data_IF_046034791506
#
_entry.id   IF_046034791506
#
_cell.length_a   1.000
_cell.length_b   1.000
_cell.length_c   1.000
_cell.angle_alpha   90.00
_cell.angle_beta   90.00
_cell.angle_gamma   90.00
#
_symmetry.space_group_name_H-M   'P 1'
#
loop_
_entity.id
_entity.type
_entity.pdbx_description
1 polymer ?
#
# COMPACT_ATOMS: atom_id res chain seq x y z
N UNK A 1 40.39 -8.83 106.69
CA UNK A 1 40.07 -8.13 107.00
C UNK A 1 40.37 -7.11 105.93
N UNK A 2 39.63 -6.29 104.97
CA UNK A 2 40.30 -5.11 104.63
C UNK A 2 39.65 -4.25 103.71
N UNK A 3 38.50 -3.39 104.20
CA UNK A 3 37.02 -2.86 103.47
C UNK A 3 38.47 -1.64 102.78
N UNK A 4 37.92 -1.08 101.77
CA UNK A 4 38.23 0.26 101.04
C UNK A 4 37.81 0.36 99.91
N UNK A 5 36.27 0.79 99.63
CA UNK A 5 35.61 1.78 99.54
C UNK A 5 35.85 2.57 97.89
N UNK A 6 34.75 2.74 97.38
CA UNK A 6 34.09 3.23 95.88
C UNK A 6 34.58 5.26 96.48
N UNK A 7 34.96 5.57 95.38
CA UNK A 7 34.77 7.64 94.92
C UNK A 7 34.62 7.08 93.69
N UNK A 8 33.44 8.18 93.61
CA UNK A 8 33.25 8.86 92.19
C UNK A 8 33.55 10.00 92.11
N UNK A 9 34.03 11.16 91.56
CA UNK A 9 33.73 11.85 90.20
C UNK A 9 35.42 11.78 88.79
N UNK A 10 34.51 12.21 87.53
CA UNK A 10 34.27 13.56 87.22
C UNK A 10 34.04 13.44 85.88
N UNK A 11 32.45 13.81 85.59
CA UNK A 11 32.31 13.88 83.86
C UNK A 11 33.44 13.98 83.51
N UNK A 12 33.53 13.38 81.98
CA UNK A 12 34.45 13.79 80.73
C UNK A 12 33.29 13.34 79.67
N UNK A 13 32.86 14.58 78.19
CA UNK A 13 32.26 14.68 77.81
C UNK A 13 32.59 13.40 76.40
N UNK A 14 31.16 13.41 75.97
CA UNK A 14 31.18 12.55 74.76
C UNK A 14 32.15 12.91 73.52
N UNK A 15 32.42 12.08 72.51
CA UNK A 15 33.11 13.02 71.40
C UNK A 15 32.04 13.35 70.42
N UNK A 16 31.61 14.19 70.10
CA UNK A 16 31.23 14.57 69.24
C UNK A 16 31.23 14.34 68.10
N UNK A 17 29.95 13.96 67.52
CA UNK A 17 29.98 13.07 65.73
C UNK A 17 30.76 14.07 64.98
N UNK A 18 32.23 13.29 64.10
CA UNK A 18 32.55 13.78 63.13
C UNK A 18 32.41 13.39 61.95
N UNK A 19 31.83 14.95 61.24
CA UNK A 19 31.82 14.76 59.39
C UNK A 19 31.11 13.22 58.98
N UNK A 20 29.65 14.10 58.37
CA UNK A 20 29.16 13.78 57.40
C UNK A 20 30.22 13.83 56.09
N UNK A 21 30.72 12.71 55.68
CA UNK A 21 30.73 12.29 54.20
C UNK A 21 29.97 12.89 53.16
N UNK A 22 30.35 13.37 52.13
CA UNK A 22 29.66 13.79 51.23
C UNK A 22 29.37 12.80 50.55
N UNK A 23 28.13 12.38 50.27
CA UNK A 23 27.74 11.66 48.98
C UNK A 23 27.75 11.83 47.65
N UNK A 24 29.02 11.40 47.47
CA UNK A 24 29.23 11.13 45.99
C UNK A 24 27.99 10.80 45.14
N UNK A 25 27.63 12.09 44.91
CA UNK A 25 26.40 11.52 43.71
C UNK A 25 27.19 11.19 42.57
N UNK A 26 27.14 9.90 41.56
CA UNK A 26 27.92 10.01 40.54
C UNK A 26 26.94 10.32 39.50
N UNK A 27 27.69 11.33 39.01
CA UNK A 27 27.35 12.08 37.99
C UNK A 27 27.82 11.50 36.43
N UNK A 28 26.83 10.51 35.54
CA UNK A 28 27.96 9.75 34.49
C UNK A 28 27.93 10.81 33.92
N UNK A 29 29.73 10.82 33.05
CA UNK A 29 30.00 11.81 32.21
C UNK A 29 28.86 12.21 31.19
N UNK A 30 28.10 11.63 30.84
CA UNK A 30 26.53 12.32 29.55
C UNK A 30 26.80 13.14 30.81
N UNK A 31 26.23 13.60 31.82
CA UNK A 31 25.00 14.38 32.01
C UNK A 31 26.23 15.45 32.51
N UNK A 32 27.16 15.54 33.02
CA UNK A 32 27.97 16.68 32.90
C UNK A 32 28.43 17.76 31.92
N UNK A 33 28.47 16.42 30.62
CA UNK A 33 28.68 17.09 28.98
C UNK A 33 27.89 17.92 28.61
N UNK A 34 25.88 17.05 28.97
CA UNK A 34 24.65 18.04 28.73
C UNK A 34 24.71 19.16 29.46
N UNK A 35 25.02 19.38 31.04
CA UNK A 35 25.10 20.78 31.05
C UNK A 35 25.68 21.60 31.07
N UNK A 36 26.77 21.42 30.63
CA UNK A 36 27.86 22.71 30.61
C UNK A 36 27.63 23.05 29.12
N UNK A 37 27.26 22.45 27.81
CA UNK A 37 26.47 22.91 27.09
C UNK A 37 25.01 23.97 27.40
N UNK A 38 24.16 22.88 28.08
CA UNK A 38 23.43 23.90 28.61
C UNK A 38 23.48 25.38 29.43
N UNK A 39 24.22 25.15 30.20
CA UNK A 39 24.56 26.56 30.81
C UNK A 39 25.57 27.55 30.20
N UNK A 40 26.45 27.18 29.12
CA UNK A 40 27.30 28.45 28.06
C UNK A 40 25.93 28.95 27.32
N UNK A 41 25.29 27.93 26.73
CA UNK A 41 24.12 28.64 26.06
C UNK A 41 22.91 29.53 26.67
N UNK A 42 23.21 29.12 27.91
CA UNK A 42 22.29 30.38 28.92
C UNK A 42 22.64 31.46 29.09
N UNK A 43 23.40 31.70 29.23
CA UNK A 43 24.70 32.99 29.52
C UNK A 43 24.69 34.05 28.00
N UNK A 44 24.96 33.55 26.91
CA UNK A 44 24.82 34.20 26.24
C UNK A 44 23.06 35.08 26.02
N UNK A 45 22.59 34.37 26.72
CA UNK A 45 20.76 35.17 26.18
C UNK A 45 20.63 35.48 27.58
N UNK A 46 21.08 36.48 27.91
CA UNK A 46 20.43 37.30 29.68
C UNK A 46 19.56 38.59 29.49
N UNK A 47 18.86 38.23 29.24
CA UNK A 47 17.48 39.20 29.73
C UNK A 47 16.41 39.68 29.75
N UNK A 48 15.62 38.61 28.90
CA UNK A 48 14.20 38.02 28.77
C UNK A 48 14.49 36.32 28.47
N UNK A 49 15.69 35.69 28.68
CA UNK A 49 16.39 34.52 28.23
C UNK A 49 15.69 33.70 28.77
N UNK A 50 14.74 33.02 30.18
CA UNK A 50 14.47 31.96 30.77
C UNK A 50 12.96 31.32 29.85
N UNK A 51 12.36 32.07 28.93
CA UNK A 51 11.37 31.83 28.10
C UNK A 51 11.43 31.66 26.98
N UNK A 52 12.38 32.15 26.00
CA UNK A 52 12.97 32.49 25.14
C UNK A 52 14.14 30.68 24.82
N UNK A 53 14.47 30.70 25.81
CA UNK A 53 15.45 29.24 26.19
C UNK A 53 14.49 27.89 26.32
N UNK A 54 13.44 28.24 27.46
CA UNK A 54 12.38 26.79 27.33
C UNK A 54 11.53 26.78 26.02
N UNK A 55 11.24 27.68 25.10
CA UNK A 55 10.78 27.79 23.97
C UNK A 55 11.69 26.99 22.52
N UNK A 56 12.85 27.72 22.68
CA UNK A 56 14.22 26.72 22.01
C UNK A 56 14.40 25.58 22.49
N UNK A 57 14.42 24.92 23.51
CA UNK A 57 14.11 23.40 24.13
C UNK A 57 13.01 22.66 23.12
N UNK A 58 11.80 23.53 23.54
CA UNK A 58 10.36 22.86 23.60
C UNK A 58 10.73 22.47 22.03
N UNK A 59 11.14 23.41 21.12
CA UNK A 59 11.23 23.27 19.60
C UNK A 59 11.95 22.45 19.07
N UNK A 60 13.43 22.25 20.12
CA UNK A 60 14.01 21.18 19.33
C UNK A 60 13.82 19.90 20.03
N UNK A 61 13.01 19.28 21.32
CA UNK A 61 12.50 17.97 21.42
C UNK A 61 11.59 18.09 19.94
N UNK A 62 10.48 19.36 19.98
CA UNK A 62 9.53 18.63 19.33
C UNK A 62 10.19 18.62 17.38
N UNK A 63 11.06 19.22 17.62
CA UNK A 63 12.14 18.57 16.01
C UNK A 63 12.58 17.08 16.14
N UNK A 64 12.88 16.79 17.41
CA UNK A 64 13.73 15.04 17.50
C UNK A 64 12.25 14.48 17.56
N UNK A 65 11.08 14.88 17.94
CA UNK A 65 10.16 13.99 17.83
C UNK A 65 9.58 13.92 16.63
N UNK A 66 9.47 14.57 15.66
CA UNK A 66 9.54 14.56 14.20
C UNK A 66 10.45 14.25 13.90
N UNK A 67 11.81 14.14 13.56
CA UNK A 67 12.38 13.00 12.94
C UNK A 67 12.04 12.14 13.51
N UNK A 68 12.34 11.05 14.77
CA UNK A 68 11.67 9.87 14.90
C UNK A 68 10.33 9.49 14.32
N UNK A 69 9.56 10.37 14.21
CA UNK A 69 8.03 9.82 13.80
C UNK A 69 8.49 9.73 12.00
N UNK A 70 9.44 10.59 11.14
CA UNK A 70 9.82 10.36 9.86
C UNK A 70 10.31 9.20 9.82
N UNK A 71 11.52 9.19 10.32
CA UNK A 71 12.42 7.80 10.41
C UNK A 71 11.06 6.46 10.85
N UNK A 72 11.01 6.52 11.80
CA UNK A 72 9.35 5.30 12.14
C UNK A 72 8.98 5.15 10.25
N UNK A 73 7.93 6.54 10.02
CA UNK A 73 7.37 6.53 8.66
C UNK A 73 7.84 5.47 7.86
N UNK A 74 9.04 6.29 7.38
CA UNK A 74 9.71 5.85 6.33
C UNK A 74 9.92 4.16 6.24
N UNK A 75 10.66 3.89 7.77
CA UNK A 75 11.07 2.31 7.94
C UNK A 75 10.01 1.64 7.90
N UNK A 76 8.87 2.26 8.19
CA UNK A 76 7.83 1.44 8.34
C UNK A 76 7.03 1.32 7.04
N UNK A 77 7.38 2.30 5.67
CA UNK A 77 6.64 2.28 4.52
C UNK A 77 7.30 1.09 3.69
N UNK A 78 9.05 1.48 4.03
CA UNK A 78 9.51 0.07 2.96
C UNK A 78 9.38 -1.20 4.16
N UNK A 79 8.77 -1.72 4.88
CA UNK A 79 8.25 -2.50 5.60
C UNK A 79 7.37 -2.86 5.33
N UNK A 80 6.24 -2.20 4.92
CA UNK A 80 4.51 -2.14 4.39
C UNK A 80 4.79 -2.83 3.50
N UNK A 81 5.12 -2.05 2.10
CA UNK A 81 5.11 -2.60 0.71
C UNK A 81 6.09 -4.01 0.61
N UNK A 82 7.38 -4.29 1.25
CA UNK A 82 7.44 -5.38 1.34
C UNK A 82 6.94 -6.67 1.93
N UNK A 83 6.15 -6.09 2.94
CA UNK A 83 4.92 -7.19 3.42
C UNK A 83 4.36 -7.52 2.70
N UNK A 84 3.63 -6.22 1.84
CA UNK A 84 2.83 -6.65 0.50
C UNK A 84 2.88 -7.21 -0.54
N UNK A 85 4.15 -7.00 -0.92
CA UNK A 85 4.96 -7.26 -2.10
C UNK A 85 5.04 -9.13 -1.79
N UNK A 86 5.32 -9.61 -0.78
CA UNK A 86 5.57 -10.67 -0.43
C UNK A 86 4.15 -11.79 -0.26
N UNK A 87 2.76 -10.95 0.21
CA UNK A 87 1.67 -11.29 -0.01
C UNK A 87 1.35 -12.10 -1.37
N UNK A 88 1.65 -10.44 -2.37
CA UNK A 88 1.17 -10.57 -4.04
C UNK A 88 1.58 -11.87 -4.51
N UNK A 89 3.39 -12.28 -4.28
CA UNK A 89 3.96 -13.27 -4.64
C UNK A 89 2.90 -14.39 -4.22
N UNK A 90 3.12 -14.55 -3.29
CA UNK A 90 1.91 -15.90 -2.57
C UNK A 90 0.69 -16.12 -3.57
N UNK A 91 -0.35 -14.97 -3.73
CA UNK A 91 -1.21 -14.79 -4.12
C UNK A 91 -1.05 -14.87 -5.95
N UNK A 92 -0.39 -14.62 -6.09
CA UNK A 92 0.45 -14.62 -7.85
C UNK A 92 1.28 -16.20 -7.82
N UNK A 93 1.98 -17.02 -6.72
CA UNK A 93 1.88 -18.25 -7.35
C UNK A 93 1.67 -18.64 -8.48
N UNK A 94 2.44 -19.71 -9.12
CA UNK A 94 1.78 -20.66 -9.75
C UNK A 94 1.11 -21.98 -9.43
N UNK A 95 -0.05 -22.16 -9.87
CA UNK A 95 -1.55 -22.77 -9.90
C UNK A 95 -0.83 -24.09 -10.76
N UNK A 96 -0.07 -25.24 -10.31
CA UNK A 96 0.20 -26.76 -11.11
C UNK A 96 0.35 -27.99 -10.24
N UNK A 97 -0.46 -28.93 -10.79
CA UNK A 97 -0.48 -30.03 -10.51
C UNK A 97 1.23 -31.00 -10.78
N UNK A 98 1.87 -30.72 -11.11
CA UNK A 98 3.42 -30.73 -11.90
C UNK A 98 4.35 -30.25 -10.26
N UNK A 99 5.03 -31.19 -9.55
CA UNK A 99 5.88 -30.04 -8.56
C UNK A 99 7.02 -29.42 -9.35
N UNK A 100 6.91 -28.19 -8.50
CA UNK A 100 8.24 -27.34 -8.72
C UNK A 100 9.47 -27.48 -9.43
N UNK A 101 9.67 -27.09 -10.97
CA UNK A 101 11.45 -27.73 -11.25
C UNK A 101 12.34 -27.75 -10.34
N UNK A 102 13.26 -28.94 -9.88
CA UNK A 102 14.28 -28.82 -9.12
C UNK A 102 15.31 -27.81 -8.51
N UNK A 103 15.17 -27.45 -7.27
CA UNK A 103 15.79 -26.40 -7.24
C UNK A 103 15.13 -24.83 -7.30
N UNK A 104 13.91 -24.98 -7.87
CA UNK A 104 12.96 -23.53 -7.59
C UNK A 104 12.72 -23.41 -5.77
N UNK A 105 12.94 -21.98 -5.87
CA UNK A 105 12.11 -21.50 -4.74
C UNK A 105 11.01 -21.03 -4.75
N UNK A 106 10.30 -21.27 -5.73
CA UNK A 106 9.38 -20.76 -5.81
C UNK A 106 8.13 -21.45 -5.51
N UNK A 107 6.89 -20.61 -4.59
CA UNK A 107 5.76 -21.18 -4.35
C UNK A 107 5.26 -22.08 -5.53
N UNK A 108 4.62 -23.68 -5.12
CA UNK A 108 3.88 -23.37 -6.17
C UNK A 108 2.35 -24.14 -5.78
N UNK A 109 1.18 -24.19 -6.02
CA UNK A 109 -0.14 -24.78 -5.53
C UNK A 109 -1.26 -25.16 -6.11
N UNK A 110 -1.22 -26.51 -5.54
CA UNK A 110 -2.11 -27.74 -6.51
C UNK A 110 -3.70 -26.83 -6.77
N UNK A 111 -4.20 -25.99 -6.38
CA UNK A 111 -5.11 -25.37 -6.21
C UNK A 111 -5.34 -23.71 -6.32
N UNK A 112 -6.07 -23.33 -7.17
CA UNK A 112 -6.47 -21.95 -6.60
C UNK A 112 -6.82 -21.15 -5.30
N UNK A 113 -7.69 -22.43 -4.65
CA UNK A 113 -7.91 -21.95 -3.17
C UNK A 113 -7.11 -22.44 -2.39
N UNK A 114 -6.42 -23.48 -2.83
CA UNK A 114 -5.18 -23.22 -1.67
C UNK A 114 -4.12 -22.26 -1.54
N UNK A 115 -3.95 -21.56 -2.90
CA UNK A 115 -3.03 -20.29 -3.08
C UNK A 115 -3.74 -19.17 -2.07
N UNK A 116 -5.01 -18.86 -2.45
CA UNK A 116 -5.70 -18.43 -1.51
C UNK A 116 -5.97 -18.38 0.04
N UNK A 117 -5.91 -19.35 0.03
CA UNK A 117 -6.15 -19.79 1.77
C UNK A 117 -4.59 -19.64 2.63
N UNK A 118 -3.49 -19.44 1.68
CA UNK A 118 -2.10 -19.34 2.07
C UNK A 118 -1.98 -17.67 2.08
N UNK A 119 -2.84 -17.01 1.10
CA UNK A 119 -2.49 -15.75 0.53
C UNK A 119 -2.82 -14.60 1.68
N UNK A 120 -4.33 -15.16 2.24
CA UNK A 120 -5.05 -14.52 3.02
C UNK A 120 -4.67 -14.17 4.26
N UNK A 121 -3.83 -14.87 4.95
CA UNK A 121 -3.15 -14.78 6.72
C UNK A 121 -2.04 -13.74 6.01
N UNK A 122 -1.33 -13.66 5.08
CA UNK A 122 0.11 -13.05 4.51
C UNK A 122 -0.83 -11.56 4.31
N UNK A 123 -1.75 -11.40 3.68
CA UNK A 123 -2.43 -10.16 4.05
C UNK A 123 -3.06 -9.28 4.92
N UNK A 124 -3.76 -10.42 5.64
CA UNK A 124 -4.00 -9.93 7.19
C UNK A 124 -2.87 -9.59 8.28
N UNK A 125 -2.09 -9.89 7.63
CA UNK A 125 -0.99 -9.75 8.77
C UNK A 125 -0.41 -7.83 8.31
N UNK A 126 -0.51 -7.96 7.28
CA UNK A 126 -0.49 -6.35 6.67
C UNK A 126 -1.61 -5.69 6.91
N UNK A 127 -2.50 -5.70 6.89
CA UNK A 127 -3.41 -5.12 7.86
C UNK A 127 -3.34 -4.77 8.95
N UNK A 128 -2.85 -5.98 9.79
CA UNK A 128 -3.10 -6.02 11.48
C UNK A 128 -1.55 -5.16 11.95
N UNK A 129 -0.84 -4.87 11.08
CA UNK A 129 0.67 -3.79 11.47
C UNK A 129 0.70 -2.37 10.83
N UNK A 130 -0.10 -2.05 9.56
CA UNK A 130 0.31 -1.59 8.53
C UNK A 130 -1.34 -0.69 8.77
N UNK A 131 -1.13 0.83 8.25
CA UNK A 131 -2.18 1.60 8.02
C UNK A 131 -2.10 2.37 6.55
N UNK A 132 -3.59 2.87 6.35
CA UNK A 132 -3.24 3.79 5.16
C UNK A 132 -3.84 2.85 4.10
N UNK A 133 -2.55 3.68 2.65
CA UNK A 133 -3.04 2.63 1.15
C UNK A 133 -2.65 1.66 1.30
N UNK A 134 -1.58 0.89 2.55
CA UNK A 134 -1.18 -0.52 2.09
C UNK A 134 -2.15 -1.38 2.70
N UNK A 135 -2.52 -0.73 3.92
CA UNK A 135 -4.00 -1.32 5.01
C UNK A 135 -4.92 -1.57 3.55
N UNK A 136 -5.44 -0.96 2.95
CA UNK A 136 -6.83 -0.75 2.15
C UNK A 136 -6.51 -1.53 0.73
N UNK A 137 -5.34 -2.00 0.23
CA UNK A 137 -4.96 -2.67 -0.81
C UNK A 137 -4.24 -4.28 -0.61
N UNK A 138 -4.52 -4.14 1.23
CA UNK A 138 -4.08 -5.49 1.86
C UNK A 138 -5.24 -6.09 1.84
N UNK A 139 -6.56 -5.13 2.19
CA UNK A 139 -7.59 -5.93 2.27
C UNK A 139 -8.71 -5.82 1.15
N UNK A 140 -8.26 -4.99 0.14
CA UNK A 140 -8.85 -5.74 -1.36
C UNK A 140 -8.31 -7.15 -1.58
N UNK A 141 -7.04 -7.17 -1.78
CA UNK A 141 -6.01 -8.40 -1.76
C UNK A 141 -7.00 -9.93 -1.13
N UNK A 142 -7.35 -9.40 0.17
CA UNK A 142 -7.98 -10.36 1.30
C UNK A 142 -9.26 -10.62 0.66
N UNK A 143 -10.47 -9.75 0.05
CA UNK A 143 -11.63 -10.24 -0.35
C UNK A 143 -11.34 -10.81 -1.86
N UNK A 144 -10.30 -10.26 -3.05
CA UNK A 144 -10.19 -11.06 -3.93
C UNK A 144 -10.01 -12.66 -3.61
N UNK A 145 -9.40 -12.84 -2.99
CA UNK A 145 -8.91 -13.93 -2.66
C UNK A 145 -10.33 -15.10 -1.88
N UNK A 146 -10.71 -13.90 -1.39
CA UNK A 146 -11.90 -14.83 -0.31
C UNK A 146 -13.09 -14.93 -1.90
N UNK A 147 -13.35 -14.41 -2.83
CA UNK A 147 -13.74 -15.02 -3.99
C UNK A 147 -13.89 -16.32 -4.41
N UNK A 148 -12.44 -17.23 -4.29
CA UNK A 148 -12.25 -18.19 -4.25
C UNK A 148 -12.71 -19.33 -3.20
N UNK A 149 -12.57 -18.59 -2.29
CA UNK A 149 -12.67 -19.61 -0.74
C UNK A 149 -14.45 -19.60 0.13
N UNK A 150 -14.21 -18.08 0.18
CA UNK A 150 -16.15 -17.95 0.43
C UNK A 150 -16.53 -16.91 -0.06
N UNK A 151 -17.38 -17.08 -1.55
CA UNK A 151 -17.61 -15.94 -2.81
C UNK A 151 -18.42 -15.07 -1.78
N UNK A 152 -19.33 -15.74 -0.94
CA UNK A 152 -20.37 -14.81 -0.35
C UNK A 152 -19.79 -13.31 0.63
N UNK A 153 -18.83 -14.17 0.98
CA UNK A 153 -18.20 -13.26 1.98
C UNK A 153 -16.95 -11.57 1.38
N UNK A 154 -16.31 -12.76 0.09
CA UNK A 154 -15.09 -11.95 -0.81
C UNK A 154 -16.33 -10.74 -1.68
N UNK A 155 -17.62 -11.04 -1.71
CA UNK A 155 -18.55 -10.08 -2.52
C UNK A 155 -18.86 -9.12 -1.27
N UNK A 156 -19.16 -9.34 -0.38
CA UNK A 156 -19.61 -8.43 0.55
C UNK A 156 -18.75 -7.33 0.87
N UNK A 157 -17.20 -7.96 1.31
CA UNK A 157 -16.16 -7.10 1.55
C UNK A 157 -15.77 -5.84 0.61
N UNK A 158 -15.90 -6.31 -1.41
CA UNK A 158 -15.76 -5.77 -2.40
C UNK A 158 -16.76 -4.90 -2.18
N UNK A 159 -17.91 -5.21 -1.82
CA UNK A 159 -19.19 -4.11 -1.68
C UNK A 159 -18.44 -3.04 -0.66
N UNK A 160 -18.60 -3.27 0.58
CA UNK A 160 -17.71 -2.41 1.58
C UNK A 160 -16.74 -1.67 1.30
N UNK A 161 -16.00 -2.16 0.08
CA UNK A 161 -14.52 -1.42 -0.31
C UNK A 161 -14.83 -0.85 -1.47
N UNK A 162 -15.97 -0.99 -1.95
CA UNK A 162 -15.95 0.20 -2.98
C UNK A 162 -16.90 0.99 -3.03
N UNK A 163 -17.34 1.26 -1.50
CA UNK A 163 -17.67 2.59 -1.28
C UNK A 163 -17.18 3.57 -1.05
N UNK A 164 -15.73 3.31 -0.96
CA UNK A 164 -14.72 4.00 -0.67
C UNK A 164 -13.91 5.01 -1.95
N UNK A 165 -13.61 5.60 -2.29
CA UNK A 165 -12.94 6.44 -3.03
C UNK A 165 -11.82 5.98 -3.37
N UNK A 166 -11.19 6.96 -4.55
CA UNK A 166 -9.63 6.88 -4.69
C UNK A 166 -9.74 4.91 -5.38
N UNK A 167 -8.41 4.58 -5.10
CA UNK A 167 -7.57 3.29 -5.68
C UNK A 167 -8.32 1.88 -5.73
N UNK A 168 -8.66 1.95 -4.65
CA UNK A 168 -9.05 1.34 -4.06
C UNK A 168 -11.10 0.57 -3.40
N UNK A 169 -11.53 1.54 -3.86
CA UNK A 169 -12.96 1.37 -4.01
C UNK A 169 -13.44 1.45 -5.89
N UNK A 170 -12.05 2.14 -6.65
CA UNK A 170 -12.59 1.52 -8.20
C UNK A 170 -11.44 -0.06 -8.53
N UNK A 171 -10.93 -0.60 -7.96
CA UNK A 171 -10.33 -1.87 -8.44
C UNK A 171 -11.76 -2.82 -7.73
N UNK A 172 -12.81 -2.34 -6.46
CA UNK A 172 -13.14 -3.26 -5.89
C UNK A 172 -14.53 -3.36 -6.82
N UNK A 173 -14.93 -2.23 -7.22
CA UNK A 173 -16.04 -2.10 -8.24
C UNK A 173 -15.87 -2.84 -9.26
N UNK A 174 -14.06 -2.67 -10.03
CA UNK A 174 -13.93 -3.69 -11.34
C UNK A 174 -14.29 -5.12 -10.86
N UNK A 175 -13.56 -5.34 -9.67
CA UNK A 175 -13.81 -6.96 -9.07
C UNK A 175 -14.64 -7.46 -9.24
N UNK A 176 -15.65 -6.39 -8.57
CA UNK A 176 -17.72 -6.79 -8.45
C UNK A 176 -17.84 -6.80 -9.81
N UNK A 177 -17.83 -6.25 -10.83
CA UNK A 177 -17.99 -6.01 -12.28
C UNK A 177 -18.01 -7.54 -12.77
N UNK A 178 -16.50 -8.41 -12.88
CA UNK A 178 -15.95 -8.94 -13.25
C UNK A 178 -16.75 -10.15 -12.48
N UNK A 179 -17.33 -10.14 -10.88
CA UNK A 179 -17.81 -11.13 -10.31
C UNK A 179 -18.96 -11.58 -10.29
N UNK A 180 -19.72 -10.66 -10.97
CA UNK A 180 -21.11 -10.12 -11.68
C UNK A 180 -21.78 -10.76 -13.47
N UNK A 181 -20.01 -10.53 -13.56
CA UNK A 181 -20.21 -11.29 -14.97
C UNK A 181 -20.25 -13.01 -14.80
N UNK A 182 -19.04 -12.87 -14.30
CA UNK A 182 -18.86 -14.83 -14.10
C UNK A 182 -20.27 -15.02 -13.44
N UNK A 183 -21.25 -14.62 -12.60
CA UNK A 183 -22.37 -15.05 -12.34
C UNK A 183 -23.87 -14.94 -13.30
N UNK A 184 -23.30 -14.23 -14.70
CA UNK A 184 -24.18 -14.29 -15.26
C UNK A 184 -25.19 -12.61 -15.17
N UNK A 185 -24.80 -12.50 -13.93
CA UNK A 185 -25.66 -10.90 -13.85
C UNK A 185 -25.37 -10.19 -14.76
N UNK A 186 -25.42 -10.07 -16.21
CA UNK A 186 -25.07 -9.15 -17.16
C UNK A 186 -25.44 -7.71 -16.74
N UNK A 187 -26.85 -7.32 -16.01
CA UNK A 187 -27.39 -5.81 -15.97
C UNK A 187 -26.47 -5.33 -14.56
N UNK A 188 -26.35 -6.32 -13.85
CA UNK A 188 -25.64 -5.70 -12.43
C UNK A 188 -24.28 -5.13 -12.91
N UNK A 189 -23.76 -6.33 -14.10
CA UNK A 189 -22.33 -5.91 -14.48
C UNK A 189 -21.96 -4.75 -15.47
N UNK A 190 -22.83 -4.46 -16.09
CA UNK A 190 -22.86 -3.09 -17.00
C UNK A 190 -23.04 -2.16 -16.24
N UNK A 191 -23.60 -2.15 -15.27
CA UNK A 191 -24.30 -0.97 -14.37
C UNK A 191 -22.56 -0.22 -13.56
N UNK A 192 -21.82 -1.24 -13.01
CA UNK A 192 -20.20 -1.20 -12.33
C UNK A 192 -19.26 -0.65 -13.62
N UNK A 193 -19.65 -1.40 -14.73
CA UNK A 193 -18.32 -1.00 -15.41
C UNK A 193 -19.07 0.64 -16.12
N UNK A 194 -19.82 0.83 -16.52
CA UNK A 194 -20.86 2.42 -16.79
C UNK A 194 -20.36 3.46 -15.30
N UNK A 195 -20.16 3.23 -14.44
CA UNK A 195 -19.97 4.08 -13.32
C UNK A 195 -18.39 4.04 -13.15
N UNK A 196 -17.46 3.00 -13.48
CA UNK A 196 -16.40 3.42 -13.85
C UNK A 196 -15.86 4.06 -15.32
N UNK A 197 -16.96 3.80 -16.36
CA UNK A 197 -16.38 4.76 -17.58
C UNK A 197 -16.53 6.28 -17.47
N UNK A 198 -17.66 6.48 -16.45
CA UNK A 198 -17.77 8.03 -16.38
C UNK A 198 -16.88 8.53 -15.29
N UNK A 199 -16.07 7.46 -14.58
CA UNK A 199 -15.23 8.36 -13.63
C UNK A 199 -13.64 8.90 -14.44
N UNK A 200 -13.61 10.78 -14.08
CA UNK A 200 -12.78 11.87 -15.00
C UNK A 200 -11.44 11.19 -14.79
N UNK A 201 -10.62 11.01 -13.84
CA UNK A 201 -9.53 9.90 -13.70
C UNK A 201 -9.43 8.37 -13.38
N UNK A 202 -10.04 8.05 -13.97
CA UNK A 202 -9.78 6.95 -13.99
C UNK A 202 -8.03 5.98 -13.70
N UNK A 203 -8.09 4.87 -12.44
CA UNK A 203 -7.02 4.27 -12.48
C UNK A 203 -6.62 3.20 -13.42
N UNK A 204 -7.61 2.71 -13.79
CA UNK A 204 -7.72 1.48 -14.63
C UNK A 204 -8.01 2.45 -16.27
N UNK A 205 -7.54 2.02 -17.28
CA UNK A 205 -7.26 2.08 -18.57
C UNK A 205 -8.71 2.23 -18.79
N UNK A 206 -9.74 3.38 -19.65
CA UNK A 206 -10.59 3.94 -20.47
C UNK A 206 -10.59 2.33 -21.85
N UNK A 207 -10.15 1.91 -21.82
CA UNK A 207 -10.18 1.06 -23.35
C UNK A 207 -10.39 -0.18 -22.45
N UNK A 208 -9.82 -0.51 -21.63
CA UNK A 208 -9.75 -2.00 -20.43
C UNK A 208 -11.81 -2.10 -20.06
N UNK A 209 -12.34 -0.53 -19.52
CA UNK A 209 -13.31 -0.63 -19.00
C UNK A 209 -14.45 -0.81 -20.11
N UNK A 210 -14.42 0.28 -21.41
CA UNK A 210 -14.89 0.48 -22.37
C UNK A 210 -15.76 -1.20 -22.87
N UNK A 211 -14.33 -2.13 -23.11
CA UNK A 211 -14.13 -3.41 -23.86
C UNK A 211 -15.08 -4.17 -23.42
N UNK A 212 -14.44 -4.10 -21.56
CA UNK A 212 -15.53 -5.12 -20.55
C UNK A 212 -16.87 -4.64 -21.27
N UNK A 213 -17.41 -3.80 -20.93
CA UNK A 213 -18.43 -3.33 -21.29
C UNK A 213 -19.11 -3.34 -22.50
N UNK A 214 -18.44 -3.68 -23.65
CA UNK A 214 -19.03 -4.18 -25.14
C UNK A 214 -19.00 -5.21 -24.80
N UNK A 215 -18.42 -6.04 -24.32
CA UNK A 215 -18.27 -7.50 -24.04
C UNK A 215 -19.44 -8.22 -23.29
N UNK A 216 -19.91 -7.21 -22.63
CA UNK A 216 -20.98 -7.59 -21.68
C UNK A 216 -22.65 -7.18 -22.60
N UNK A 217 -22.43 -5.47 -22.96
CA UNK A 217 -23.44 -5.55 -24.26
C UNK A 217 -23.78 -6.69 -25.49
N UNK A 218 -22.52 -7.24 -25.57
CA UNK A 218 -23.11 -8.13 -26.77
C UNK A 218 -23.45 -9.41 -25.95
N UNK A 219 -23.12 -9.82 -25.47
CA UNK A 219 -24.00 -10.63 -24.18
C UNK A 219 -24.98 -10.57 -23.97
N UNK A 220 -25.80 -9.47 -23.89
CA UNK A 220 -27.12 -9.35 -23.87
C UNK A 220 -27.77 -8.79 -24.84
N UNK A 221 -26.86 -9.06 -26.25
CA UNK A 221 -27.75 -8.53 -27.81
C UNK A 221 -27.98 -7.87 -27.76
N UNK A 222 -27.11 -6.41 -27.00
CA UNK A 222 -27.12 -5.19 -27.69
C UNK A 222 -26.09 -5.53 -28.56
N UNK A 223 -26.21 -5.84 -29.70
CA UNK A 223 -25.13 -5.69 -30.55
C UNK A 223 -24.46 -4.75 -31.13
N UNK A 224 -25.76 -3.40 -31.75
CA UNK A 224 -25.21 -2.24 -31.70
C UNK A 224 -24.45 -1.47 -30.74
N UNK A 225 -24.57 -1.50 -29.76
CA UNK A 225 -23.99 -0.34 -28.82
C UNK A 225 -22.30 -1.14 -28.66
N UNK A 226 -22.53 -2.66 -28.19
CA UNK A 226 -21.20 -3.30 -28.33
C UNK A 226 -20.34 -2.67 -29.36
N UNK A 227 -20.41 -3.21 -30.69
CA UNK A 227 -20.56 -2.94 -32.17
C UNK A 227 -19.64 -1.11 -31.99
N UNK A 228 -20.32 -0.35 -31.65
CA UNK A 228 -20.11 1.13 -31.10
C UNK A 228 -19.08 1.04 -30.33
N UNK A 229 -18.94 0.77 -29.26
CA UNK A 229 -17.56 0.89 -28.19
C UNK A 229 -16.22 -0.56 -28.96
N UNK A 230 -16.61 -1.06 -29.53
CA UNK A 230 -15.63 -1.71 -29.97
C UNK A 230 -14.66 -0.82 -31.40
N UNK A 231 -15.87 -0.60 -32.00
CA UNK A 231 -15.15 0.35 -32.98
C UNK A 231 -14.36 1.67 -32.27
N UNK A 232 -15.11 2.32 -31.61
CA UNK A 232 -14.41 3.29 -31.01
C UNK A 232 -12.82 3.11 -29.93
N UNK A 233 -13.10 2.16 -29.93
CA UNK A 233 -11.49 1.76 -29.10
C UNK A 233 -10.40 1.30 -30.29
N UNK A 234 -10.54 0.21 -31.07
CA UNK A 234 -9.68 0.25 -32.30
C UNK A 234 -9.49 1.23 -33.31
N UNK A 235 -10.93 2.26 -33.97
CA UNK A 235 -10.47 3.54 -34.72
C UNK A 235 -9.50 4.26 -33.89
N UNK A 236 -9.40 4.71 -32.45
CA UNK A 236 -8.49 5.50 -31.87
C UNK A 236 -7.41 5.41 -31.19
N UNK A 237 -7.54 3.67 -31.64
CA UNK A 237 -6.03 2.86 -31.54
C UNK A 237 -5.28 3.04 -32.82
N UNK A 238 -6.41 2.98 -34.22
CA UNK A 238 -5.77 2.95 -35.04
C UNK A 238 -4.74 4.51 -35.71
N UNK A 239 -5.74 5.12 -34.65
CA UNK A 239 -5.09 6.58 -35.33
C UNK A 239 -3.95 7.57 -34.54
N UNK A 240 -3.96 6.58 -33.35
CA UNK A 240 -2.71 7.15 -32.57
C UNK A 240 -1.30 6.88 -33.03
N UNK A 241 -0.96 8.52 -32.76
CA UNK A 241 0.47 8.62 -33.29
C UNK A 241 1.38 9.39 -31.49
N UNK A 242 2.91 8.93 -32.08
CA UNK A 242 3.66 9.52 -30.95
C UNK A 242 3.75 10.91 -31.27
N UNK A 243 5.00 11.16 -30.66
CA UNK A 243 5.53 12.48 -30.32
C UNK A 243 5.99 12.98 -31.47
N UNK A 244 6.27 11.73 -32.24
CA UNK A 244 7.08 11.69 -33.43
C UNK A 244 6.59 11.73 -34.90
N UNK A 245 5.21 12.84 -34.54
CA UNK A 245 3.89 12.13 -35.48
C UNK A 245 4.19 10.75 -36.57
N UNK A 246 4.52 9.54 -35.28
CA UNK A 246 4.08 8.28 -36.19
C UNK A 246 3.49 7.43 -36.13
N UNK A 247 2.45 6.44 -36.58
CA UNK A 247 1.70 5.71 -36.01
C UNK A 247 2.24 4.78 -34.75
N UNK A 248 1.54 4.71 -33.93
CA UNK A 248 1.74 3.73 -32.85
C UNK A 248 1.10 2.55 -32.88
N UNK A 249 1.50 1.00 -32.91
CA UNK A 249 1.04 0.02 -32.41
C UNK A 249 0.00 -0.15 -31.93
N UNK A 250 -1.28 -0.22 -32.04
CA UNK A 250 -2.11 -0.59 -31.36
C UNK A 250 -2.30 -1.86 -30.05
N UNK A 251 -2.88 -1.48 -29.06
CA UNK A 251 -3.07 -1.82 -28.29
C UNK A 251 -3.75 -3.47 -27.85
N UNK A 252 -2.98 -4.32 -27.22
CA UNK A 252 -3.80 -6.03 -27.59
C UNK A 252 -5.03 -5.93 -27.43
N UNK A 253 -5.80 -5.13 -26.16
CA UNK A 253 -7.19 -4.32 -26.40
C UNK A 253 -7.35 -4.30 -27.66
N UNK A 254 -7.19 -3.33 -27.93
CA UNK A 254 -7.74 -2.54 -29.45
C UNK A 254 -7.68 -3.51 -30.55
N UNK A 255 -6.59 -4.58 -30.80
CA UNK A 255 -6.70 -5.39 -31.25
C UNK A 255 -8.05 -6.96 -31.34
N UNK A 256 -7.82 -6.92 -30.11
CA UNK A 256 -8.94 -7.52 -30.03
C UNK A 256 -10.37 -6.90 -29.79
N UNK A 257 -10.39 -5.50 -29.91
CA UNK A 257 -12.02 -5.25 -29.98
C UNK A 257 -11.79 -4.65 -31.36
N UNK A 258 -10.89 -4.78 -32.19
CA UNK A 258 -11.35 -4.88 -33.62
C UNK A 258 -11.98 -6.04 -34.46
N UNK A 259 -11.25 -7.54 -33.91
CA UNK A 259 -11.88 -9.02 -33.74
C UNK A 259 -12.80 -9.05 -33.75
N UNK A 260 -13.59 -8.18 -31.88
CA UNK A 260 -15.15 -8.80 -31.28
C UNK A 260 -16.22 -7.69 -32.63
N UNK A 261 -15.41 -6.86 -33.01
CA UNK A 261 -16.30 -6.21 -34.12
C UNK A 261 -16.27 -6.47 -35.19
N UNK A 262 -15.59 -7.74 -36.01
CA UNK A 262 -15.30 -8.08 -37.37
C UNK A 262 -16.45 -9.36 -37.19
N UNK A 263 -16.49 -9.97 -35.77
CA UNK A 263 -17.31 -11.15 -35.67
C UNK A 263 -18.86 -10.62 -35.68
N UNK A 264 -19.22 -9.26 -35.19
CA UNK A 264 -20.41 -9.05 -35.51
C UNK A 264 -21.07 -7.71 -36.08
N UNK A 265 -20.01 -6.68 -36.91
CA UNK A 265 -19.92 -6.05 -37.75
C UNK A 265 -19.01 -5.92 -38.43
N UNK A 266 -18.58 -6.79 -39.58
CA UNK A 266 -17.41 -7.28 -40.32
C UNK A 266 -17.20 -5.58 -41.46
N UNK A 267 -18.79 -5.47 -41.66
CA UNK A 267 -18.46 -3.90 -42.94
C UNK A 267 -17.49 -2.45 -42.13
N UNK A 268 -18.04 -2.65 -40.63
CA UNK A 268 -17.30 -1.33 -40.19
C UNK A 268 -16.07 -1.57 -39.51
N UNK A 269 -15.83 -2.84 -39.30
CA UNK A 269 -14.40 -3.67 -39.10
C UNK A 269 -13.19 -2.97 -39.96
N UNK A 270 -13.83 -3.01 -41.15
CA UNK A 270 -12.98 -2.43 -42.46
C UNK A 270 -12.45 -1.46 -42.58
N UNK A 271 -13.11 -0.64 -41.78
CA UNK A 271 -13.19 0.75 -41.62
C UNK A 271 -12.28 1.25 -40.89
N UNK A 272 -11.09 0.37 -39.96
CA UNK A 272 -10.14 0.29 -39.23
C UNK A 272 -8.66 -0.20 -39.93
N UNK A 273 -8.28 0.74 -40.66
CA UNK A 273 -6.58 0.65 -40.55
C UNK A 273 -5.97 0.39 -40.15
N UNK A 274 -4.69 -1.22 -40.16
CA UNK A 274 -4.12 -1.11 -38.87
C UNK A 274 -2.80 -0.15 -39.33
N UNK A 275 -1.99 0.24 -38.33
CA UNK A 275 -0.66 0.92 -38.85
C UNK A 275 0.04 0.46 -39.37
N UNK A 276 1.16 0.41 -40.61
CA UNK A 276 2.38 -0.69 -41.12
C UNK A 276 3.02 -0.80 -39.53
N UNK A 277 3.73 -2.00 -39.28
CA UNK A 277 4.87 -2.24 -38.31
C UNK A 277 6.18 -1.44 -38.78
N UNK A 278 6.72 -0.68 -38.00
CA UNK A 278 7.63 -0.38 -38.61
C UNK A 278 8.69 -1.32 -38.96
N UNK A 279 9.15 -1.76 -39.88
CA UNK A 279 10.32 -1.95 -39.79
C UNK A 279 11.29 -2.36 -38.77
N UNK A 280 12.10 -3.07 -37.98
CA UNK A 280 12.89 -3.11 -36.71
C UNK A 280 14.27 -3.15 -37.62
N UNK A 281 14.88 -2.51 -38.80
CA UNK A 281 15.32 -2.49 -39.59
C UNK A 281 14.98 -1.28 -40.59
N UNK A 282 15.39 -0.13 -39.86
CA UNK A 282 14.90 1.51 -40.65
C UNK A 282 15.40 0.99 -42.14
N UNK A 283 15.07 0.80 -43.29
CA UNK A 283 16.17 1.14 -44.60
C UNK A 283 14.40 1.18 -45.74
N UNK A 284 14.10 2.74 -45.72
CA UNK A 284 14.27 2.74 -47.43
C UNK A 284 13.00 4.24 -47.60
#
# INVERSE_FOLDING_TARGET
MARKKRQVPEQFKAPVQTADKPRTVYQDEFQSGVNRRVEDFGRKFEGKGRNVLYGLAALAVLAVLIGIFFAWNRRSEAAAQAALGKAIETAQAQVSESPAPAGSTQKVFKTERDRAEAAIPEFQAVVDKFGGAVEEKAKYFIAVNRLKIDRAAGVSELEALAKSGGEVGTLSKFALAQTKTDDGKLDEAAAFYEELRNLSNPILAKDTINFELANIYQKQGKTAEAADIYYNIAKTASEAKGLDDKPVPMSQTAREAKDKLEEINPERAKEIIEPAPESPFGMQ
#
